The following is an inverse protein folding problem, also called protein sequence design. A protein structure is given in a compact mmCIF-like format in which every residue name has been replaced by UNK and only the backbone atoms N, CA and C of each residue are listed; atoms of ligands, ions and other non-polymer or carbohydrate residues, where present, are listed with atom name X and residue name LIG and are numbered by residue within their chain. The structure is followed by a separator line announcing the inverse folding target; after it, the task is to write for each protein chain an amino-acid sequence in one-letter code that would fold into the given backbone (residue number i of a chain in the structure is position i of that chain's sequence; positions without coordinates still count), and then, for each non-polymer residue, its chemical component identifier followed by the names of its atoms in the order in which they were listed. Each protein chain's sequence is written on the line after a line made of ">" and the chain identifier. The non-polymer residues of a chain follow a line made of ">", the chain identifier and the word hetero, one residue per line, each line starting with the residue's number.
data_IF_366775745687
#
_entry.id   IF_366775745687
#
_cell.length_a   1.000
_cell.length_b   1.000
_cell.length_c   1.000
_cell.angle_alpha   90.00
_cell.angle_beta   90.00
_cell.angle_gamma   90.00
#
_symmetry.space_group_name_H-M   'P 1'
#
loop_
_entity.id
_entity.type
_entity.pdbx_description
1 polymer ?
#
# COMPACT_ATOMS: atom_id res chain seq x y z
N UNK A 1 -19.56 -13.24 2.60
CA UNK A 1 -19.64 -11.36 2.12
C UNK A 1 -18.83 -11.58 1.35
N UNK A 2 -19.04 -10.72 0.08
CA UNK A 2 -18.06 -10.59 -0.50
C UNK A 2 -16.60 -9.95 -0.66
N UNK A 3 -16.03 -10.07 -1.87
CA UNK A 3 -14.71 -9.78 -1.23
C UNK A 3 -14.77 -7.99 -1.92
N UNK A 4 -14.00 -6.75 -1.40
CA UNK A 4 -14.41 -5.39 -1.20
C UNK A 4 -12.89 -5.12 -1.97
N UNK A 5 -13.47 -4.18 -2.99
CA UNK A 5 -11.89 -3.54 -2.92
C UNK A 5 -11.32 -2.93 -2.04
N UNK A 6 -9.99 -2.23 -1.99
CA UNK A 6 -9.49 -1.15 -1.03
C UNK A 6 -10.26 0.16 -1.71
N UNK A 7 -10.89 0.49 -2.82
CA UNK A 7 -11.25 1.42 -3.46
C UNK A 7 -12.87 1.47 -2.79
N UNK A 8 -13.72 0.70 -2.89
CA UNK A 8 -14.84 0.77 -2.19
C UNK A 8 -14.85 0.75 -1.14
N UNK A 9 -14.07 0.33 0.10
CA UNK A 9 -13.58 0.56 1.28
C UNK A 9 -13.30 2.23 1.24
N UNK A 10 -12.74 3.00 0.85
CA UNK A 10 -12.04 4.28 0.92
C UNK A 10 -13.15 4.73 0.79
N UNK A 11 -13.55 4.48 -0.22
CA UNK A 11 -14.91 5.46 -0.73
C UNK A 11 -16.42 5.72 0.14
N UNK A 12 -16.27 4.63 1.02
CA UNK A 12 -17.16 4.46 2.29
C UNK A 12 -17.84 5.93 2.89
N UNK A 13 -18.84 6.23 2.64
CA UNK A 13 -19.11 7.80 3.74
C UNK A 13 -18.83 7.82 5.08
N UNK A 14 -19.61 6.02 5.85
CA UNK A 14 -19.38 6.01 6.89
C UNK A 14 -18.48 5.46 7.50
N UNK A 15 -17.53 5.47 6.82
CA UNK A 15 -15.84 5.03 7.26
C UNK A 15 -15.10 6.18 8.54
N UNK A 16 -14.68 5.27 9.25
CA UNK A 16 -14.01 6.37 10.31
C UNK A 16 -12.17 6.24 9.95
N UNK A 17 -11.76 7.15 10.16
CA UNK A 17 -9.92 6.56 10.32
C UNK A 17 -9.69 5.87 11.71
N UNK A 18 -9.72 4.74 11.36
CA UNK A 18 -8.73 3.57 12.53
C UNK A 18 -7.35 3.96 12.06
N UNK A 19 -6.24 4.03 12.72
CA UNK A 19 -5.02 3.97 13.16
C UNK A 19 -4.34 3.10 12.98
N UNK A 20 -4.94 2.04 13.36
CA UNK A 20 -4.55 0.42 13.52
C UNK A 20 -4.66 -0.11 12.22
N UNK A 21 -6.06 -0.30 11.54
CA UNK A 21 -6.46 -0.61 10.52
C UNK A 21 -6.05 0.12 9.21
N UNK A 22 -5.61 1.32 9.00
CA UNK A 22 -5.20 2.45 7.91
C UNK A 22 -3.93 1.87 8.07
N UNK A 23 -2.93 1.72 9.23
CA UNK A 23 -1.93 1.72 9.17
C UNK A 23 -1.29 0.06 8.76
N UNK A 24 -2.11 -1.07 9.15
CA UNK A 24 -1.52 -2.15 9.11
C UNK A 24 -2.07 -2.77 7.26
N UNK A 25 -2.98 -2.08 7.12
CA UNK A 25 -3.41 -1.88 5.41
C UNK A 25 -2.45 -1.59 4.87
N UNK A 26 -1.70 -0.19 5.13
CA UNK A 26 -0.19 0.37 4.36
C UNK A 26 0.84 -0.42 4.31
N UNK A 27 0.91 -1.16 5.55
CA UNK A 27 2.15 -1.74 5.91
C UNK A 27 2.15 -3.44 5.05
N UNK A 28 1.27 -3.88 4.79
CA UNK A 28 0.57 -4.76 3.79
C UNK A 28 1.22 -4.34 2.36
N UNK A 29 0.27 -3.01 2.06
CA UNK A 29 1.03 -2.89 0.39
C UNK A 29 2.15 -2.58 0.34
N UNK A 30 3.01 -1.93 1.66
CA UNK A 30 4.44 -1.36 1.64
C UNK A 30 5.30 -2.97 1.23
N UNK A 31 4.64 -3.84 1.86
CA UNK A 31 5.57 -4.95 1.99
C UNK A 31 5.43 -5.63 0.46
N UNK A 32 4.15 -5.83 0.00
CA UNK A 32 3.93 -6.10 -1.39
C UNK A 32 5.10 -5.68 -2.77
N UNK A 33 5.07 -4.22 -2.12
CA UNK A 33 5.84 -3.06 -3.05
C UNK A 33 7.24 -3.15 -2.82
N UNK A 34 7.89 -3.35 -1.46
CA UNK A 34 9.21 -4.26 -0.88
C UNK A 34 9.84 -5.41 -1.77
N UNK A 35 8.70 -5.89 -1.59
CA UNK A 35 9.50 -7.76 -2.42
C UNK A 35 9.16 -7.80 -3.39
N UNK A 36 8.80 -6.60 -4.21
CA UNK A 36 9.07 -6.23 -5.96
C UNK A 36 10.44 -5.94 -6.12
N UNK A 37 10.65 -4.81 -5.37
CA UNK A 37 11.53 -3.88 -5.70
C UNK A 37 12.76 -4.47 -5.03
N UNK A 38 12.81 -5.57 -4.43
CA UNK A 38 13.96 -6.09 -3.98
C UNK A 38 14.28 -6.92 -5.49
N UNK A 39 12.86 -7.40 -5.93
CA UNK A 39 13.54 -8.55 -7.48
C UNK A 39 14.27 -7.54 -8.23
N UNK A 40 14.26 -6.29 -7.99
CA UNK A 40 14.37 -4.73 -9.75
C UNK A 40 13.07 -4.45 -10.44
N UNK A 41 12.04 -5.13 -9.70
CA UNK A 41 10.77 -4.82 -10.31
C UNK A 41 10.11 -3.58 -9.78
N UNK A 42 9.76 -2.79 -10.83
CA UNK A 42 8.27 -1.88 -10.21
C UNK A 42 6.66 -2.61 -10.20
N UNK A 43 6.38 -2.24 -9.40
CA UNK A 43 4.83 -2.45 -9.50
C UNK A 43 4.28 -2.10 -10.42
N UNK A 44 3.88 -0.81 -10.44
CA UNK A 44 3.34 0.36 -11.93
C UNK A 44 1.83 0.50 -11.35
N UNK A 45 1.15 -0.06 -10.29
CA UNK A 45 -0.19 0.14 -10.18
C UNK A 45 -0.57 0.01 -8.28
N UNK A 46 0.40 0.59 -7.83
CA UNK A 46 -0.32 1.10 -6.08
C UNK A 46 -1.14 1.69 -5.81
N UNK A 47 -2.39 1.25 -6.77
CA UNK A 47 -3.48 1.63 -6.50
C UNK A 47 -4.81 0.98 -5.86
N UNK A 48 -5.56 1.31 -5.25
CA UNK A 48 -6.82 0.79 -4.33
C UNK A 48 -7.97 0.37 -4.88
N UNK A 49 -7.94 0.54 -6.24
CA UNK A 49 -8.61 -0.57 -7.36
C UNK A 49 -7.99 -1.90 -7.64
N UNK A 50 -6.19 -1.76 -7.29
CA UNK A 50 -5.57 -3.43 -7.73
C UNK A 50 -5.41 -3.73 -6.42
N UNK A 51 -6.05 -3.28 -4.76
CA UNK A 51 -6.05 -4.59 -4.41
C UNK A 51 -7.46 -5.00 -3.42
N UNK A 52 -7.54 -5.86 -3.05
CA UNK A 52 -8.81 -6.16 -2.14
C UNK A 52 -8.65 -6.75 -1.25
N UNK A 53 -9.44 -6.48 -0.38
CA UNK A 53 -10.04 -6.50 1.25
C UNK A 53 -10.62 -7.65 1.59
N UNK A 54 -9.74 -8.77 1.88
CA UNK A 54 -10.25 -9.92 2.75
C UNK A 54 -10.67 -9.95 4.03
N UNK A 55 -12.09 -9.92 3.94
CA UNK A 55 -12.56 -10.14 5.71
C UNK A 55 -12.28 -11.93 6.42
N UNK A 56 -11.03 -11.59 6.72
CA UNK A 56 -10.32 -12.33 7.32
C UNK A 56 -11.01 -12.14 9.09
N UNK A 57 -11.91 -13.26 9.39
CA UNK A 57 -11.88 -13.51 10.26
C UNK A 57 -12.04 -12.65 11.68
N UNK A 58 -12.91 -12.81 12.30
CA UNK A 58 -13.16 -12.40 14.17
C UNK A 58 -12.42 -13.91 14.64
N UNK A 59 -11.07 -13.93 14.03
CA UNK A 59 -10.56 -15.10 15.10
C UNK A 59 -11.25 -14.56 16.93
N UNK A 60 -12.43 -15.06 17.14
CA UNK A 60 -12.59 -15.17 18.85
C UNK A 60 -11.12 -15.48 19.57
N UNK A 61 -11.09 -14.15 20.15
CA UNK A 61 -10.14 -14.62 21.73
C UNK A 61 -10.87 -15.67 22.44
N UNK A 62 -10.60 -17.38 21.77
CA UNK A 62 -10.53 -17.55 22.83
C UNK A 62 -9.27 -17.21 24.20
N UNK A 63 -9.62 -16.84 25.14
CA UNK A 63 -9.11 -16.82 26.62
C UNK A 63 -8.08 -17.78 26.65
N UNK A 64 -7.12 -17.78 26.88
CA UNK A 64 -6.09 -18.63 27.84
C UNK A 64 -6.61 -18.53 29.09
N UNK A 65 -7.78 -19.52 29.14
CA UNK A 65 -8.77 -19.91 30.17
C UNK A 65 -7.73 -19.50 31.83
N UNK A 66 -8.28 -19.28 32.56
CA UNK A 66 -7.63 -18.44 34.10
C UNK A 66 -6.99 -20.07 34.56
N UNK A 67 -5.87 -20.35 34.82
CA UNK A 67 -5.22 -21.28 35.57
C UNK A 67 -4.69 -20.44 36.85
N UNK A 68 -5.56 -20.58 38.11
CA UNK A 68 -4.99 -20.07 39.69
C UNK A 68 -4.23 -21.47 40.00
N UNK A 69 -3.00 -21.50 40.38
CA UNK A 69 -2.67 -21.88 41.52
C UNK A 69 -1.75 -21.45 42.07
N UNK A 70 -1.83 -21.25 43.35
CA UNK A 70 -1.11 -20.26 44.10
C UNK A 70 0.31 -20.74 45.25
N UNK A 71 1.29 -19.94 45.55
CA UNK A 71 2.33 -20.60 46.20
C UNK A 71 3.13 -21.41 46.21
N UNK A 72 4.67 -20.82 46.39
CA UNK A 72 5.57 -21.86 46.89
C UNK A 72 6.70 -20.36 46.97
N UNK A 73 7.31 -20.22 48.89
CA UNK A 73 8.19 -19.22 48.88
C UNK A 73 10.27 -19.16 48.68
N UNK A 74 10.96 -18.71 47.92
CA UNK A 74 12.14 -18.02 48.52
C UNK A 74 12.84 -18.85 48.54
N UNK A 75 14.37 -17.95 49.06
CA UNK A 75 15.14 -17.08 48.74
C UNK A 75 17.21 -17.47 48.02
N UNK A 76 17.35 -16.65 47.40
CA UNK A 76 18.87 -15.91 47.20
C UNK A 76 19.36 -16.01 46.53
N UNK A 77 20.34 -15.09 46.15
CA UNK A 77 21.93 -14.40 45.64
C UNK A 77 22.05 -15.01 43.92
N UNK A 78 23.16 -14.16 43.47
CA UNK A 78 23.78 -12.74 43.47
C UNK A 78 24.26 -12.32 42.11
N UNK A 79 24.87 -11.33 41.67
CA UNK A 79 26.11 -11.48 41.25
C UNK A 79 25.75 -10.89 39.39
N UNK A 80 25.95 -9.57 39.38
CA UNK A 80 27.05 -8.78 38.07
C UNK A 80 27.02 -9.12 36.29
N UNK A 81 27.42 -8.60 35.99
CA UNK A 81 28.43 -7.99 35.12
C UNK A 81 28.35 -8.55 33.02
N UNK A 82 28.39 -7.71 32.74
CA UNK A 82 29.09 -7.51 31.48
C UNK A 82 28.24 -7.79 29.52
N UNK A 83 28.19 -6.45 29.58
CA UNK A 83 28.24 -6.09 27.74
C UNK A 83 29.63 -6.65 27.48
N UNK A 84 29.56 -6.99 26.06
CA UNK A 84 30.28 -6.27 25.11
C UNK A 84 30.00 -6.14 23.64
N UNK A 85 29.95 -4.73 23.18
CA UNK A 85 30.00 -4.96 22.15
C UNK A 85 30.87 -4.93 20.71
N UNK A 86 31.06 -5.70 20.02
CA UNK A 86 32.31 -5.31 18.85
C UNK A 86 32.13 -6.06 17.51
N UNK A 87 30.72 -6.27 16.01
CA UNK A 87 31.86 -5.53 14.83
C UNK A 87 31.81 -5.99 14.18
N UNK A 88 32.19 -5.66 12.65
CA UNK A 88 32.02 -6.85 11.82
C UNK A 88 32.97 -7.14 10.44
N UNK A 89 32.86 -8.05 9.99
CA UNK A 89 33.90 -8.11 8.72
C UNK A 89 32.96 -8.34 7.59
N UNK A 90 32.68 -7.50 6.55
CA UNK A 90 32.85 -7.55 5.09
C UNK A 90 33.79 -8.26 4.43
N UNK A 91 33.04 -9.42 3.84
CA UNK A 91 34.37 -9.35 2.96
C UNK A 91 33.22 -9.51 0.94
N UNK A 92 33.93 -8.90 0.00
CA UNK A 92 33.42 -8.81 -1.37
C UNK A 92 33.99 -10.34 -2.31
N UNK A 93 32.78 -10.64 -2.73
CA UNK A 93 32.91 -11.40 -3.67
C UNK A 93 32.23 -10.90 -4.75
N UNK A 94 32.66 -10.20 -6.03
CA UNK A 94 32.24 -9.96 -7.37
C UNK A 94 32.15 -10.85 -8.23
N UNK A 95 31.08 -11.22 -8.39
CA UNK A 95 30.87 -12.00 -9.67
C UNK A 95 29.90 -11.25 -10.51
N UNK A 96 30.59 -10.79 -11.96
CA UNK A 96 29.70 -10.74 -13.19
C UNK A 96 29.38 -12.14 -14.05
N UNK A 97 28.01 -12.48 -14.60
CA UNK A 97 27.06 -12.78 -15.40
C UNK A 97 26.28 -12.90 -16.17
N UNK A 98 26.48 -12.17 -17.60
CA UNK A 98 25.03 -12.37 -18.58
C UNK A 98 24.75 -13.13 -18.65
N UNK A 99 23.22 -13.37 -18.54
CA UNK A 99 22.31 -14.06 -19.27
C UNK A 99 21.31 -13.99 -19.31
N UNK A 100 20.57 -13.87 -20.57
CA UNK A 100 18.75 -14.24 -21.00
C UNK A 100 18.53 -15.68 -20.82
N UNK A 101 17.39 -15.56 -20.45
CA UNK A 101 16.18 -16.75 -20.21
C UNK A 101 14.86 -16.68 -19.50
N UNK A 102 14.30 -16.60 -20.17
CA UNK A 102 12.54 -16.68 -19.57
C UNK A 102 12.26 -16.91 -18.21
N UNK A 103 11.99 -16.17 -17.74
CA UNK A 103 11.32 -17.45 -16.04
C UNK A 103 9.87 -16.82 -15.82
N UNK A 104 9.26 -17.74 -15.72
CA UNK A 104 8.06 -18.35 -14.75
C UNK A 104 7.91 -17.72 -13.26
N UNK A 105 7.01 -16.72 -13.22
CA UNK A 105 6.93 -16.59 -11.53
C UNK A 105 6.77 -18.29 -10.75
N UNK A 106 7.88 -18.30 -9.91
CA UNK A 106 7.53 -19.58 -8.77
C UNK A 106 6.90 -18.70 -7.51
N UNK A 107 5.70 -19.69 -7.44
CA UNK A 107 4.82 -19.26 -6.42
C UNK A 107 5.67 -19.65 -5.03
N UNK A 108 5.99 -18.37 -4.08
CA UNK A 108 6.56 -18.86 -3.16
C UNK A 108 4.90 -18.63 -2.35
N UNK A 109 4.97 -19.22 -1.68
CA UNK A 109 3.22 -18.93 -0.39
C UNK A 109 3.80 -18.52 0.80
N UNK A 110 3.59 -16.91 0.93
CA UNK A 110 3.14 -15.94 2.02
C UNK A 110 2.10 -16.05 1.98
N UNK A 111 1.14 -16.45 1.44
CA UNK A 111 -0.60 -16.34 2.03
C UNK A 111 -0.47 -17.03 3.11
N UNK A 112 -0.89 -16.53 4.09
CA UNK A 112 -1.42 -17.01 5.42
C UNK A 112 -1.81 -15.94 6.51
N UNK A 113 -1.36 -14.43 6.29
CA UNK A 113 -1.74 -13.41 7.16
C UNK A 113 -2.27 -12.37 6.47
N UNK A 114 -2.22 -12.36 5.18
CA UNK A 114 -2.87 -10.73 4.23
C UNK A 114 -4.02 -10.56 4.50
N UNK A 115 -4.60 -9.58 4.89
CA UNK A 115 -6.00 -9.41 4.62
C UNK A 115 -6.25 -8.18 3.18
N UNK A 116 -4.93 -7.93 2.88
CA UNK A 116 -5.15 -7.57 1.29
C UNK A 116 -4.17 -8.27 0.37
N UNK A 117 -5.20 -8.42 -0.85
CA UNK A 117 -4.35 -9.44 -1.76
C UNK A 117 -4.24 -8.44 -3.37
N UNK A 118 -3.24 -8.12 -3.71
CA UNK A 118 -3.03 -7.49 -5.25
C UNK A 118 -3.48 -8.20 -6.10
N UNK A 119 -4.40 -7.73 -6.92
CA UNK A 119 -5.30 -8.01 -8.62
C UNK A 119 -4.41 -7.34 -9.41
N UNK A 120 -3.50 -8.31 -10.42
CA UNK A 120 -2.99 -7.07 -11.50
C UNK A 120 -3.87 -6.87 -12.12
N UNK A 121 -4.43 -5.63 -13.08
CA UNK A 121 -5.12 -4.61 -14.32
C UNK A 121 -5.13 -6.07 -14.85
N UNK A 122 -6.21 -6.51 -15.34
CA UNK A 122 -6.74 -7.85 -16.52
C UNK A 122 -6.72 -6.34 -17.53
N UNK A 123 -6.26 -6.97 -18.61
CA UNK A 123 -5.58 -5.98 -19.72
C UNK A 123 -7.27 -5.46 -20.96
N UNK A 124 -7.68 -4.38 -20.00
CA UNK A 124 -8.98 -3.81 -20.60
C UNK A 124 -8.70 -3.03 -21.73
N UNK A 125 -8.24 -3.58 -22.91
CA UNK A 125 -7.97 -2.98 -24.04
C UNK A 125 -7.60 -4.35 -25.40
N UNK A 126 -8.75 -4.99 -25.55
CA UNK A 126 -9.04 -5.69 -26.87
C UNK A 126 -10.50 -5.45 -27.12
N UNK A 127 -10.73 -4.98 -28.33
CA UNK A 127 -12.27 -5.13 -28.94
C UNK A 127 -13.51 -5.39 -28.56
N UNK A 128 -14.32 -4.40 -28.48
CA UNK A 128 -15.85 -5.22 -29.42
C UNK A 128 -16.78 -4.08 -30.56
N UNK A 129 -15.97 -4.13 -31.78
CA UNK A 129 -17.08 -3.92 -32.67
C UNK A 129 -18.20 -4.76 -32.74
N UNK A 130 -19.28 -4.43 -32.08
CA UNK A 130 -20.87 -5.33 -32.37
C UNK A 130 -21.83 -4.60 -31.51
N UNK A 131 -22.83 -4.15 -32.37
CA UNK A 131 -24.08 -3.55 -32.01
C UNK A 131 -25.11 -4.02 -30.67
N UNK A 132 -25.32 -3.23 -30.39
CA UNK A 132 -27.15 -3.38 -29.93
C UNK A 132 -27.36 -3.91 -28.99
N UNK A 133 -27.20 -4.63 -27.70
CA UNK A 133 -28.39 -3.14 -26.54
C UNK A 133 -27.50 -2.90 -25.20
N UNK A 134 -28.23 -2.29 -24.76
CA UNK A 134 -28.00 -2.26 -22.49
C UNK A 134 -27.45 -0.64 -22.52
N UNK A 135 -28.91 0.37 -22.70
CA UNK A 135 -28.76 1.72 -22.33
C UNK A 135 -27.87 1.80 -20.46
N UNK A 136 -28.48 0.79 -19.92
CA UNK A 136 -28.33 0.82 -18.48
C UNK A 136 -26.83 0.45 -17.94
N UNK A 137 -26.20 -0.82 -18.46
CA UNK A 137 -24.77 -1.31 -18.15
C UNK A 137 -24.18 -0.86 -19.53
N UNK A 138 -24.12 0.04 -20.12
CA UNK A 138 -23.06 1.19 -20.73
C UNK A 138 -23.19 2.55 -19.89
N UNK A 139 -23.80 2.81 -19.33
CA UNK A 139 -23.82 3.90 -18.61
C UNK A 139 -23.24 3.58 -17.13
N UNK A 140 -23.20 2.73 -16.52
CA UNK A 140 -22.37 1.64 -15.79
C UNK A 140 -21.28 1.44 -15.53
N UNK A 141 -20.78 1.23 -16.52
CA UNK A 141 -19.51 0.55 -17.43
C UNK A 141 -18.45 2.09 -17.79
N UNK A 142 -19.18 3.03 -18.51
CA UNK A 142 -18.54 4.41 -18.14
C UNK A 142 -18.23 5.18 -16.98
N UNK A 143 -19.45 5.12 -15.86
CA UNK A 143 -19.02 5.86 -14.86
C UNK A 143 -17.67 4.69 -13.99
N UNK A 144 -18.24 3.77 -14.16
CA UNK A 144 -16.55 2.80 -13.52
C UNK A 144 -15.55 3.09 -14.62
N UNK A 145 -15.18 3.50 -16.11
CA UNK A 145 -14.12 3.50 -16.65
C UNK A 145 -13.50 5.18 -15.99
N UNK A 146 -14.95 6.20 -16.17
CA UNK A 146 -14.23 7.03 -15.16
C UNK A 146 -13.33 7.49 -13.89
N UNK A 147 -13.99 6.42 -13.47
CA UNK A 147 -13.78 6.18 -11.73
C UNK A 147 -12.01 5.76 -11.97
N UNK A 148 -12.24 4.51 -12.38
CA UNK A 148 -10.79 4.07 -12.71
C UNK A 148 -10.05 5.51 -13.55
N UNK A 149 -10.01 6.15 -14.69
CA UNK A 149 -9.29 6.91 -15.35
C UNK A 149 -9.02 8.06 -14.75
N UNK A 150 -9.73 8.36 -13.66
CA UNK A 150 -9.71 9.67 -12.48
C UNK A 150 -8.66 9.11 -11.33
N UNK A 151 -8.56 7.93 -10.44
CA UNK A 151 -7.90 6.83 -10.04
C UNK A 151 -6.51 7.25 -10.63
N UNK A 152 -6.78 6.94 -11.83
CA UNK A 152 -4.90 6.50 -12.44
C UNK A 152 -4.05 7.97 -12.32
N UNK A 153 -5.24 9.02 -12.85
CA UNK A 153 -4.45 10.42 -13.06
C UNK A 153 -4.43 10.95 -11.67
N UNK A 154 -4.83 10.24 -10.70
CA UNK A 154 -4.46 11.06 -9.16
C UNK A 154 -3.39 10.10 -8.75
N UNK A 155 -3.03 9.27 -9.55
CA UNK A 155 -1.82 8.36 -8.59
C UNK A 155 -0.90 8.31 -9.49
N UNK A 156 -0.63 8.64 -10.55
CA UNK A 156 0.44 9.18 -11.80
C UNK A 156 1.57 10.20 -10.87
N UNK A 157 2.65 9.76 -11.42
CA UNK A 157 3.80 10.78 -10.36
C UNK A 157 4.46 12.01 -11.31
N UNK A 158 4.58 12.92 -10.93
CA UNK A 158 4.87 13.77 -11.54
C UNK A 158 5.84 13.98 -12.55
N UNK A 159 7.03 12.53 -12.43
CA UNK A 159 8.09 12.19 -14.11
C UNK A 159 7.21 11.67 -15.17
N UNK A 160 6.27 10.68 -14.63
CA UNK A 160 5.27 10.02 -15.30
C UNK A 160 4.71 11.10 -16.06
N UNK A 161 3.96 12.40 -15.84
CA UNK A 161 3.53 13.34 -16.72
C UNK A 161 4.26 13.86 -17.23
N UNK A 162 5.29 14.06 -17.01
CA UNK A 162 6.52 14.72 -17.88
C UNK A 162 6.91 13.53 -18.71
N UNK A 163 6.40 12.64 -19.11
CA UNK A 163 6.70 11.40 -19.76
C UNK A 163 8.13 10.32 -19.38
N UNK A 164 8.57 10.22 -18.21
CA UNK A 164 9.75 9.61 -18.13
C UNK A 164 8.79 8.12 -18.12
N UNK A 165 9.75 7.20 -17.91
CA UNK A 165 9.33 5.50 -17.80
C UNK A 165 9.32 5.59 -16.35
N UNK A 166 8.04 4.79 -16.03
CA UNK A 166 7.77 4.15 -14.61
C UNK A 166 9.03 3.93 -14.17
N UNK A 167 8.61 3.97 -12.74
CA UNK A 167 10.40 3.39 -11.65
C UNK A 167 9.86 2.97 -10.43
N UNK A 168 10.71 2.27 -10.34
CA UNK A 168 10.14 1.84 -8.80
C UNK A 168 10.17 3.25 -7.72
N UNK A 169 10.77 4.35 -7.70
CA UNK A 169 10.30 5.88 -6.85
C UNK A 169 9.31 6.13 -7.64
N UNK A 170 8.11 5.66 -8.87
CA UNK A 170 7.00 6.18 -9.47
C UNK A 170 6.01 5.32 -8.37
N UNK A 171 6.14 3.91 -7.81
CA UNK A 171 5.58 3.24 -7.03
C UNK A 171 5.57 3.85 -5.08
N UNK A 172 6.62 4.28 -5.08
CA UNK A 172 7.27 5.53 -3.76
C UNK A 172 5.48 6.92 -3.80
N UNK A 173 5.48 7.14 -4.58
CA UNK A 173 4.85 8.35 -5.00
C UNK A 173 3.52 7.71 -4.82
N UNK A 174 3.29 7.02 -5.71
CA UNK A 174 1.78 6.13 -5.47
C UNK A 174 1.62 5.50 -4.25
N UNK A 175 2.29 4.97 -3.43
CA UNK A 175 2.37 4.86 -2.13
C UNK A 175 1.81 6.38 -1.13
N UNK A 176 2.42 7.05 -1.15
CA UNK A 176 2.60 8.31 -0.68
C UNK A 176 0.96 9.15 -1.07
N UNK A 177 0.40 9.06 -2.44
CA UNK A 177 -0.81 9.47 -2.90
C UNK A 177 -2.37 8.26 -1.61
N UNK A 178 -2.18 7.14 -1.61
CA UNK A 178 -2.61 5.82 -0.74
C UNK A 178 -2.07 6.26 0.31
N UNK A 179 -1.43 6.39 1.12
CA UNK A 179 -1.42 6.68 3.04
C UNK A 179 -1.83 8.00 2.85
N UNK A 180 -2.33 8.90 2.05
CA UNK A 180 -2.95 10.01 2.34
C UNK A 180 -4.49 10.00 2.11
N UNK A 181 -5.10 9.01 1.49
CA UNK A 181 -6.01 8.47 1.40
C UNK A 181 -6.85 7.68 2.20
N UNK A 182 -5.92 7.05 3.19
CA UNK A 182 -6.01 6.03 4.11
C UNK A 182 -6.41 6.90 5.23
N UNK A 183 -5.69 8.25 5.48
CA UNK A 183 -6.11 9.05 6.56
C UNK A 183 -6.72 10.18 6.42
N UNK A 184 -7.20 10.17 5.18
CA UNK A 184 -7.84 11.46 4.79
C UNK A 184 -9.15 11.05 3.98
N UNK A 185 -10.11 10.53 4.50
CA UNK A 185 -11.54 10.00 4.23
C UNK A 185 -12.14 11.12 3.21
N UNK A 186 -12.42 10.71 1.88
CA UNK A 186 -12.83 11.62 0.80
C UNK A 186 -14.32 11.47 0.13
N UNK A 187 -15.32 11.79 0.99
CA UNK A 187 -16.43 11.35 0.88
C UNK A 187 -17.42 11.82 -0.49
N UNK A 188 -17.24 12.51 -1.11
CA UNK A 188 -17.31 12.86 -2.34
C UNK A 188 -16.52 14.03 -3.78
N UNK A 189 -16.43 13.27 -4.90
CA UNK A 189 -15.84 13.22 -5.71
C UNK A 189 -15.16 14.30 -6.14
N UNK A 190 -16.01 15.71 -6.28
CA UNK A 190 -15.77 16.81 -6.61
C UNK A 190 -14.88 17.50 -5.47
N UNK A 191 -15.07 17.21 -4.13
CA UNK A 191 -13.92 17.33 -2.78
C UNK A 191 -13.10 16.71 -3.30
N UNK A 192 -12.38 15.78 -3.23
CA UNK A 192 -11.85 14.66 -4.02
C UNK A 192 -10.85 14.91 -4.78
N UNK A 193 -11.72 15.80 -6.29
CA UNK A 193 -10.73 16.42 -7.24
C UNK A 193 -10.12 17.35 -6.92
N UNK A 194 -10.96 18.07 -6.20
CA UNK A 194 -10.11 19.63 -5.49
C UNK A 194 -8.92 19.14 -4.63
N UNK A 195 -9.03 17.97 -3.86
CA UNK A 195 -8.01 17.83 -3.11
C UNK A 195 -6.96 17.11 -3.07
N UNK A 196 -6.83 15.98 -3.84
CA UNK A 196 -5.91 15.42 -5.47
C UNK A 196 -5.07 16.41 -5.72
N UNK A 197 -5.76 17.28 -6.53
CA UNK A 197 -4.95 18.39 -7.29
C UNK A 197 -4.30 19.17 -6.06
N UNK A 198 -4.83 19.44 -5.20
CA UNK A 198 -3.91 20.39 -4.06
C UNK A 198 -2.52 19.24 -3.45
N UNK A 199 -2.81 17.80 -3.52
CA UNK A 199 -2.06 17.28 -2.88
C UNK A 199 -0.78 16.89 -3.94
N UNK A 200 -1.01 16.86 -5.17
CA UNK A 200 0.09 17.23 -6.30
C UNK A 200 0.87 18.14 -6.11
N UNK A 201 0.86 19.41 -5.35
CA UNK A 201 1.50 20.08 -5.34
C UNK A 201 2.28 20.28 -3.87
N UNK A 202 1.64 19.21 -3.24
CA UNK A 202 2.14 18.80 -1.74
C UNK A 202 1.22 19.97 -1.01
N UNK A 203 0.16 19.91 -1.25
CA UNK A 203 -0.51 20.84 -0.45
C UNK A 203 -1.71 20.06 0.82
N UNK A 204 -1.33 19.40 1.76
CA UNK A 204 -2.14 19.17 2.13
C UNK A 204 -3.07 19.46 3.39
N UNK A 205 -4.49 19.01 3.44
CA UNK A 205 -5.67 19.78 4.14
C UNK A 205 -5.34 19.92 5.87
N UNK A 206 -5.14 20.98 6.50
CA UNK A 206 -4.80 21.59 7.75
C UNK A 206 -5.35 20.32 9.03
N UNK A 207 -6.20 19.80 8.81
CA UNK A 207 -6.85 18.72 9.49
C UNK A 207 -6.09 17.38 9.79
N UNK A 208 -5.87 16.83 8.11
CA UNK A 208 -4.38 15.89 8.32
C UNK A 208 -3.38 16.39 9.32
N UNK A 209 -2.65 17.31 8.94
CA UNK A 209 -1.47 17.59 9.69
C UNK A 209 -1.60 18.02 10.87
N UNK A 210 -2.87 17.96 12.01
CA UNK A 210 -2.87 18.65 12.66
C UNK A 210 -3.73 17.32 13.74
N UNK A 211 -4.16 16.52 13.14
CA UNK A 211 -4.58 15.18 13.71
C UNK A 211 -3.48 13.68 13.41
N UNK A 212 -2.46 13.68 12.47
CA UNK A 212 -1.80 13.16 12.14
C UNK A 212 -0.44 13.48 11.64
N UNK A 213 0.05 13.95 12.48
CA UNK A 213 1.27 15.07 11.95
C UNK A 213 2.88 14.43 11.59
N UNK A 214 2.89 12.95 11.92
CA UNK A 214 3.62 11.40 11.25
C UNK A 214 3.76 11.36 10.53
N UNK A 215 2.43 10.89 10.21
CA UNK A 215 1.45 10.48 8.62
C UNK A 215 1.68 11.88 7.48
N UNK A 216 1.37 12.68 7.69
CA UNK A 216 1.28 13.60 7.10
C UNK A 216 3.10 14.42 6.27
N UNK A 217 3.86 14.38 7.36
CA UNK A 217 5.22 14.49 7.45
C UNK A 217 5.31 13.23 6.23
N UNK A 218 5.35 11.84 6.69
CA UNK A 218 5.57 11.00 5.79
C UNK A 218 5.19 11.07 4.04
N UNK A 219 3.70 10.87 4.44
CA UNK A 219 2.97 11.43 2.83
C UNK A 219 3.89 12.49 2.30
N UNK A 220 4.51 13.79 2.97
CA UNK A 220 5.05 14.65 2.13
C UNK A 220 6.48 14.01 1.53
N UNK A 221 7.24 13.27 2.06
CA UNK A 221 8.81 12.61 1.93
C UNK A 221 8.45 11.27 0.57
N UNK A 222 7.26 10.76 0.65
CA UNK A 222 7.20 9.86 -0.35
C UNK A 222 6.09 10.92 -1.58
N UNK A 223 5.50 12.09 -1.56
CA UNK A 223 5.23 12.39 -2.62
C UNK A 223 5.95 13.94 -2.96
N UNK A 224 7.83 13.49 -2.71
CA UNK A 224 8.46 14.48 -3.26
C UNK A 224 8.45 14.93 -4.82
N UNK A 225 8.74 15.69 -5.14
CA UNK A 225 8.37 16.13 -6.88
C UNK A 225 9.47 15.33 -7.36
N UNK A 226 11.18 15.24 -7.64
CA UNK A 226 12.02 14.51 -7.78
C UNK A 226 12.25 13.06 -7.23
N UNK A 227 12.20 11.99 -8.24
CA UNK A 227 12.22 10.80 -7.64
C UNK A 227 13.16 10.53 -6.45
N UNK A 228 14.44 11.30 -6.80
CA UNK A 228 15.56 10.50 -6.54
C UNK A 228 15.53 11.06 -4.80
N UNK A 229 14.88 11.89 -4.44
CA UNK A 229 14.52 12.27 -3.30
C UNK A 229 13.37 11.44 -2.34
N UNK A 230 12.50 10.63 -2.87
CA UNK A 230 11.95 9.56 -2.28
C UNK A 230 12.66 8.54 -1.63
N UNK A 231 12.53 8.43 -0.61
CA UNK A 231 12.46 7.04 0.16
C UNK A 231 13.11 5.35 -0.73
N UNK A 232 14.24 4.93 -0.58
CA UNK A 232 14.07 3.56 -1.16
C UNK A 232 13.61 2.77 -0.16
N UNK A 233 13.17 1.93 -0.89
CA UNK A 233 12.59 0.71 0.23
C UNK A 233 14.00 -0.14 -0.53
N UNK A 234 14.68 -0.08 1.14
CA UNK A 234 16.21 -1.72 0.97
C UNK A 234 15.79 -2.51 1.95
#
# INVERSE_FOLDING_TARGET
>A
MGDTSLRQWLDNPQRSVNFCECFNIFRQIVEIVHVAHSQGNAVHNVRPSCFVMSSFSHASSMDPATCSDADLDTPEEDSEIKTPTLTPTCDMHQQRCLGSDDFVPAKTSIASLSSVVFVPPTSLMEDIAGKDEEVAGKRQLYAIKQELVMELSWYTSPEEVAGAVRSCASDIFQLGVLLFELFYPLSRTEEKSRTMSSLRNRVLPPQLLLKWPKEASFCLWLLHPEPSHRPTIG
#
